data_IF_848857977957
#
_entry.id   IF_848857977957
#
_cell.length_a   1.000
_cell.length_b   1.000
_cell.length_c   1.000
_cell.angle_alpha   90.00
_cell.angle_beta   90.00
_cell.angle_gamma   90.00
#
_symmetry.space_group_name_H-M   'P 1'
#
loop_
_entity.id
_entity.type
_entity.pdbx_description
1 polymer ?
#
# COMPACT_ATOMS: atom_id res chain seq x y z
N UNK A 1 16.99 7.64 -59.83
CA UNK A 1 17.83 6.32 -58.60
C UNK A 1 18.09 6.72 -57.74
N UNK A 2 18.83 7.61 -57.47
CA UNK A 2 19.87 7.88 -56.14
C UNK A 2 18.95 8.20 -55.68
N UNK A 3 17.80 8.87 -55.36
CA UNK A 3 16.95 9.47 -54.68
C UNK A 3 15.72 8.14 -54.08
N UNK A 4 15.85 7.31 -55.08
CA UNK A 4 14.45 6.23 -54.54
C UNK A 4 15.92 5.18 -53.72
N UNK A 5 16.87 5.17 -53.76
CA UNK A 5 18.11 4.36 -52.68
C UNK A 5 17.85 5.12 -52.01
N UNK A 6 18.07 6.16 -51.41
CA UNK A 6 18.28 6.99 -50.48
C UNK A 6 17.11 6.66 -49.33
N UNK A 7 15.72 7.05 -50.03
CA UNK A 7 14.36 7.29 -49.48
C UNK A 7 14.09 5.38 -48.93
N UNK A 8 14.41 4.43 -49.31
CA UNK A 8 14.93 2.76 -49.15
C UNK A 8 15.93 2.97 -47.82
N UNK A 9 16.90 3.62 -47.90
CA UNK A 9 17.76 3.70 -46.96
C UNK A 9 16.81 4.27 -45.55
N UNK A 10 16.71 5.31 -45.83
CA UNK A 10 15.56 5.77 -44.66
C UNK A 10 14.48 5.13 -43.99
N UNK A 11 13.79 4.26 -44.66
CA UNK A 11 12.80 3.86 -44.48
C UNK A 11 13.21 1.94 -43.63
N UNK A 12 14.68 1.71 -44.14
CA UNK A 12 15.13 0.98 -43.37
C UNK A 12 16.04 1.54 -41.95
N UNK A 13 16.50 2.65 -42.00
CA UNK A 13 16.67 3.29 -40.38
C UNK A 13 15.83 3.30 -39.42
N UNK A 14 14.38 4.03 -40.45
CA UNK A 14 13.16 3.74 -39.45
C UNK A 14 12.52 2.64 -38.68
N UNK A 15 12.50 1.35 -39.60
CA UNK A 15 12.49 -0.03 -39.20
C UNK A 15 12.89 -0.18 -37.96
N UNK A 16 14.62 -0.11 -38.25
CA UNK A 16 15.12 -0.34 -37.33
C UNK A 16 15.09 -0.09 -35.90
N UNK A 17 14.98 1.60 -35.80
CA UNK A 17 14.49 2.27 -34.56
C UNK A 17 13.71 1.57 -33.85
N UNK A 18 12.54 0.79 -34.57
CA UNK A 18 11.43 1.03 -33.50
C UNK A 18 11.78 -0.61 -33.04
N UNK A 19 12.89 -2.01 -33.52
CA UNK A 19 13.15 -2.83 -32.24
C UNK A 19 14.12 -2.46 -31.03
N UNK A 20 14.53 -1.62 -30.67
CA UNK A 20 15.09 -1.23 -29.68
C UNK A 20 14.01 -1.56 -28.31
N UNK A 21 14.90 -2.39 -27.27
CA UNK A 21 14.17 -2.70 -26.03
C UNK A 21 14.28 -1.49 -24.97
N UNK A 22 12.83 -0.99 -25.04
CA UNK A 22 12.55 -0.37 -24.03
C UNK A 22 12.96 -0.49 -22.59
N UNK A 23 13.81 -0.61 -22.30
CA UNK A 23 13.87 -0.90 -20.64
C UNK A 23 12.91 -0.33 -19.95
N UNK A 24 12.05 -0.95 -19.53
CA UNK A 24 10.86 0.34 -18.83
C UNK A 24 11.47 -0.24 -17.05
N UNK A 25 12.33 0.48 -16.55
CA UNK A 25 12.58 -0.09 -14.93
C UNK A 25 11.33 0.92 -14.21
N UNK A 26 10.78 -0.60 -13.53
CA UNK A 26 9.64 0.15 -12.56
C UNK A 26 10.41 0.46 -11.40
N UNK A 27 10.78 1.57 -11.06
CA UNK A 27 10.82 2.09 -10.12
C UNK A 27 10.04 1.49 -8.56
N UNK A 28 9.56 0.26 -8.46
CA UNK A 28 8.74 0.18 -6.86
C UNK A 28 9.84 -0.28 -6.19
N UNK A 29 10.65 0.13 -5.85
CA UNK A 29 11.95 -0.46 -4.58
C UNK A 29 11.12 0.33 -3.13
N UNK A 30 10.17 -0.38 -2.80
CA UNK A 30 9.78 -0.10 -1.49
C UNK A 30 10.43 -0.12 -0.92
N UNK A 31 10.97 0.85 0.20
CA UNK A 31 11.46 0.90 0.86
C UNK A 31 11.99 0.40 2.30
N UNK A 32 10.67 -0.05 2.84
CA UNK A 32 10.50 -0.63 3.74
C UNK A 32 9.81 -2.31 3.34
N UNK A 33 9.29 -2.89 5.06
CA UNK A 33 8.45 -4.33 4.57
C UNK A 33 7.43 -3.90 5.70
N UNK A 34 6.24 -4.81 5.56
CA UNK A 34 5.16 -4.40 6.75
C UNK A 34 4.36 -6.03 6.58
N UNK A 35 5.14 -6.85 7.68
CA UNK A 35 4.75 -8.08 8.45
C UNK A 35 3.47 -8.12 9.02
N UNK A 36 2.54 -8.84 9.07
CA UNK A 36 1.64 -8.93 10.29
C UNK A 36 2.00 -9.69 11.30
N UNK A 37 1.52 -9.93 12.51
CA UNK A 37 1.72 -10.98 13.47
C UNK A 37 0.59 -11.41 13.82
N UNK A 38 0.66 -12.51 12.99
CA UNK A 38 -0.62 -13.65 13.30
C UNK A 38 -1.16 -14.11 14.73
N UNK A 39 -2.11 -13.50 14.83
CA UNK A 39 -2.74 -13.70 16.71
C UNK A 39 -3.33 -14.92 16.61
N UNK A 40 -3.48 -15.94 18.12
CA UNK A 40 -4.06 -16.88 17.75
C UNK A 40 -5.72 -16.83 17.95
N UNK A 41 -6.32 -15.59 17.86
CA UNK A 41 -7.46 -15.64 17.17
C UNK A 41 -8.21 -15.92 15.65
N UNK A 42 -7.00 -15.65 14.84
CA UNK A 42 -6.94 -16.10 13.45
C UNK A 42 -7.57 -17.52 13.34
N UNK A 43 -8.86 -17.31 12.44
CA UNK A 43 -9.33 -18.16 11.65
C UNK A 43 -8.59 -18.79 10.61
N UNK A 44 -7.83 -18.24 9.79
CA UNK A 44 -6.53 -19.06 9.03
C UNK A 44 -5.34 -18.82 9.10
N UNK A 45 -4.89 -19.05 10.01
CA UNK A 45 -3.30 -18.97 10.14
C UNK A 45 -2.68 -19.33 8.96
N UNK A 46 -2.55 -19.66 7.99
CA UNK A 46 -2.27 -19.77 6.28
C UNK A 46 -1.78 -18.45 5.95
N UNK A 47 -2.94 -17.90 6.56
CA UNK A 47 -2.79 -16.05 5.90
C UNK A 47 -1.72 -15.31 6.24
N UNK A 48 -1.32 -14.53 5.47
CA UNK A 48 -0.09 -13.23 5.51
C UNK A 48 -1.22 -12.23 5.88
N UNK A 49 -2.76 -11.75 5.81
CA UNK A 49 -2.85 -10.83 6.60
C UNK A 49 -4.27 -10.92 8.00
N UNK A 50 -4.33 -10.39 8.50
CA UNK A 50 -5.77 -10.31 9.38
C UNK A 50 -6.78 -10.74 9.00
N UNK A 51 -7.29 -12.36 9.48
CA UNK A 51 -8.52 -12.62 9.57
C UNK A 51 -9.56 -13.19 10.80
N UNK A 52 -9.82 -12.77 11.35
CA UNK A 52 -10.27 -12.56 12.98
C UNK A 52 -11.92 -13.11 13.49
N UNK A 53 -12.18 -13.64 14.40
CA UNK A 53 -13.50 -13.62 14.62
C UNK A 53 -13.20 -13.10 16.15
N UNK A 54 -14.37 -12.25 15.99
CA UNK A 54 -13.87 -11.48 17.65
C UNK A 54 -15.32 -10.86 18.28
N UNK A 55 -15.75 -10.68 19.63
CA UNK A 55 -16.59 -10.77 19.72
C UNK A 55 -16.99 -9.30 19.81
N UNK A 56 -18.91 -9.42 19.69
CA UNK A 56 -18.80 -7.95 20.68
C UNK A 56 -18.65 -7.55 21.43
N UNK A 57 -17.83 -6.11 21.36
CA UNK A 57 -17.15 -5.43 22.44
C UNK A 57 -15.90 -5.77 22.95
N UNK A 58 -15.28 -6.55 22.17
CA UNK A 58 -13.98 -7.28 22.11
C UNK A 58 -13.04 -6.27 21.94
N UNK A 59 -11.93 -5.95 22.55
CA UNK A 59 -10.66 -4.81 21.89
C UNK A 59 -9.56 -6.16 22.01
N UNK A 60 -9.02 -5.77 21.24
CA UNK A 60 -7.50 -6.10 20.77
C UNK A 60 -6.33 -5.11 20.12
N UNK A 61 -5.27 -5.85 20.64
CA UNK A 61 -4.18 -4.96 19.95
C UNK A 61 -3.25 -5.51 18.97
N UNK A 62 -3.34 -5.96 17.83
CA UNK A 62 -2.85 -6.21 17.00
C UNK A 62 -1.43 -5.96 16.79
N UNK A 63 -0.59 -6.78 16.08
CA UNK A 63 0.72 -6.27 15.82
C UNK A 63 1.63 -6.61 14.37
N UNK A 64 2.03 -5.24 13.70
CA UNK A 64 2.64 -4.92 12.43
C UNK A 64 3.76 -4.98 12.36
N UNK A 65 5.06 -5.46 12.24
CA UNK A 65 6.52 -5.64 12.32
C UNK A 65 6.50 -4.97 10.89
N UNK A 66 7.08 -3.71 11.07
CA UNK A 66 7.73 -2.55 10.18
C UNK A 66 9.47 -3.23 9.85
N UNK A 67 9.38 -2.70 8.72
CA UNK A 67 11.58 -3.11 8.92
C UNK A 67 11.74 -1.92 7.82
N UNK A 68 12.61 -1.34 7.93
CA UNK A 68 13.37 -0.54 7.24
C UNK A 68 14.68 -0.90 6.66
N UNK A 69 15.00 -1.18 5.21
CA UNK A 69 16.13 -1.44 4.54
C UNK A 69 16.80 -0.53 4.50
N UNK A 70 16.36 0.88 4.50
CA UNK A 70 17.34 1.96 4.44
C UNK A 70 18.59 2.02 4.70
N UNK A 71 19.65 2.85 4.73
CA UNK A 71 20.76 2.94 5.50
C UNK A 71 20.59 4.58 6.07
N UNK A 72 19.69 5.26 6.19
CA UNK A 72 18.89 6.15 6.95
C UNK A 72 17.51 5.99 7.35
N UNK A 73 17.10 7.05 8.22
CA UNK A 73 16.25 6.51 8.96
C UNK A 73 14.59 7.75 8.21
N UNK A 74 14.07 6.66 8.18
CA UNK A 74 12.64 7.05 7.49
C UNK A 74 11.40 7.43 8.17
N UNK A 75 10.20 8.04 7.78
CA UNK A 75 9.49 8.38 8.99
C UNK A 75 7.86 7.52 7.71
N UNK A 76 7.10 6.88 8.27
CA UNK A 76 6.28 6.50 7.37
C UNK A 76 4.61 6.63 8.00
N UNK A 77 3.81 7.24 7.22
CA UNK A 77 2.63 7.66 7.26
C UNK A 77 1.98 6.17 7.32
N UNK A 78 1.21 6.22 8.45
CA UNK A 78 -0.25 5.43 8.54
C UNK A 78 -1.32 5.57 8.39
N UNK A 79 -1.96 5.26 8.03
CA UNK A 79 -3.68 5.04 7.93
C UNK A 79 -3.98 3.75 8.36
N UNK A 80 -5.55 3.55 9.28
CA UNK A 80 -6.37 2.13 9.21
C UNK A 80 -7.32 2.82 8.31
N UNK A 81 -7.77 1.83 7.24
CA UNK A 81 -8.96 2.80 5.93
C UNK A 81 -9.60 1.85 6.10
N UNK A 82 -11.36 2.49 6.06
CA UNK A 82 -12.29 1.09 5.20
C UNK A 82 -12.21 1.12 4.28
N UNK A 83 -12.62 -0.11 3.96
CA UNK A 83 -12.64 -1.24 2.54
C UNK A 83 -13.50 -0.11 1.41
N UNK A 84 -13.30 -0.05 0.19
CA UNK A 84 -14.37 0.64 -0.92
C UNK A 84 -14.30 0.25 -1.99
N UNK A 85 -15.29 0.27 -2.90
CA UNK A 85 -15.33 -0.02 -4.38
C UNK A 85 -14.90 0.78 -5.07
N UNK A 86 -13.59 0.56 -5.96
CA UNK A 86 -13.49 1.91 -6.84
C UNK A 86 -14.02 1.75 -7.94
N UNK A 87 -13.91 2.47 -9.08
CA UNK A 87 -14.85 2.97 -10.25
C UNK A 87 -14.72 1.73 -11.40
N UNK A 88 -13.70 0.77 -10.54
CA UNK A 88 -13.67 -0.31 -11.75
C UNK A 88 -14.24 -1.65 -10.93
N UNK A 89 -14.92 -1.25 -9.88
CA UNK A 89 -15.57 -2.64 -9.56
C UNK A 89 -14.58 -3.14 -7.93
N UNK A 90 -13.32 -2.54 -7.50
CA UNK A 90 -11.69 -3.37 -7.41
C UNK A 90 -12.42 -3.15 -5.57
N UNK A 91 -12.19 -3.87 -5.27
CA UNK A 91 -12.00 -3.44 -3.25
C UNK A 91 -10.97 -2.52 -3.20
N UNK A 92 -10.78 -1.41 -2.51
CA UNK A 92 -9.61 -0.42 -2.28
C UNK A 92 -9.63 -0.06 -1.37
N UNK A 93 -8.31 -0.45 -0.74
CA UNK A 93 -7.75 -0.08 0.71
C UNK A 93 -6.75 0.81 0.94
N UNK A 94 -6.66 1.53 -0.13
CA UNK A 94 -5.78 2.82 -0.01
C UNK A 94 -5.75 4.23 0.28
N UNK A 95 -7.40 4.47 0.43
CA UNK A 95 -8.38 5.74 0.59
C UNK A 95 -8.51 6.12 1.89
N UNK A 96 -7.83 7.46 2.16
CA UNK A 96 -8.13 8.01 3.02
C UNK A 96 -9.20 8.77 3.27
N UNK A 97 -10.31 8.93 3.87
CA UNK A 97 -11.83 9.39 4.21
C UNK A 97 -11.99 9.17 2.54
N UNK A 98 -12.59 8.21 2.27
CA UNK A 98 -13.21 8.15 1.22
C UNK A 98 -14.71 8.46 1.52
N UNK A 99 -15.46 8.84 0.62
CA UNK A 99 -17.05 9.22 0.75
C UNK A 99 -17.65 7.78 0.84
N UNK A 100 -17.91 7.65 2.23
CA UNK A 100 -18.61 6.17 2.50
C UNK A 100 -20.06 6.18 2.24
N UNK A 101 -20.75 4.87 1.74
CA UNK A 101 -21.88 4.63 1.89
C UNK A 101 -23.21 4.93 3.14
N UNK A 102 -24.30 5.91 3.27
CA UNK A 102 -25.08 6.01 4.01
C UNK A 102 -25.56 4.64 4.83
N UNK A 103 -25.52 3.82 4.10
CA UNK A 103 -25.83 2.10 4.45
C UNK A 103 -24.73 1.66 5.27
N UNK A 104 -23.58 2.12 5.23
CA UNK A 104 -22.31 1.53 6.24
C UNK A 104 -22.50 2.05 7.85
N UNK A 105 -22.79 0.71 8.39
CA UNK A 105 -22.96 1.34 9.67
C UNK A 105 -21.56 1.78 10.74
N UNK A 106 -20.48 0.44 10.26
CA UNK A 106 -19.06 0.06 11.33
C UNK A 106 -18.03 0.69 10.23
N UNK A 107 -18.12 1.71 10.13
CA UNK A 107 -16.73 1.54 8.93
C UNK A 107 -15.46 1.64 9.85
N UNK A 108 -14.29 0.30 8.98
CA UNK A 108 -13.22 -0.09 9.94
C UNK A 108 -12.64 1.04 10.62
N UNK A 109 -12.35 2.47 9.81
CA UNK A 109 -11.57 3.42 10.18
C UNK A 109 -11.93 3.68 11.81
N UNK A 110 -12.97 3.53 12.07
CA UNK A 110 -13.69 3.99 13.29
C UNK A 110 -13.29 3.09 14.29
N UNK A 111 -13.38 1.51 14.14
CA UNK A 111 -13.00 0.90 15.28
C UNK A 111 -11.27 0.50 15.85
N UNK A 112 -10.75 0.95 14.08
CA UNK A 112 -9.21 0.88 14.01
C UNK A 112 -8.50 1.81 14.46
N UNK A 113 -7.60 1.77 15.58
CA UNK A 113 -6.41 2.55 15.19
C UNK A 113 -4.90 2.75 15.59
N UNK A 114 -4.15 3.60 14.96
CA UNK A 114 -3.10 3.06 14.98
C UNK A 114 -2.05 4.76 14.93
N UNK A 115 -0.82 4.81 15.37
CA UNK A 115 -0.34 6.32 15.28
C UNK A 115 -0.08 6.26 14.00
N UNK A 116 -0.43 7.87 13.66
CA UNK A 116 -0.55 8.50 11.98
C UNK A 116 0.88 8.76 11.61
N UNK A 117 2.41 8.80 12.32
CA UNK A 117 3.30 8.50 11.80
C UNK A 117 4.34 7.59 12.52
N UNK A 118 5.14 6.97 12.07
CA UNK A 118 6.03 6.13 12.43
C UNK A 118 7.79 5.95 12.04
N UNK A 119 8.38 6.76 12.84
CA UNK A 119 10.15 7.15 12.49
C UNK A 119 10.35 5.60 12.64
N UNK A 120 11.09 4.95 11.51
CA UNK A 120 12.07 3.56 11.79
C UNK A 120 13.53 4.28 11.66
N UNK A 121 14.18 3.89 12.42
CA UNK A 121 15.87 3.90 11.80
C UNK A 121 16.14 3.53 11.28
N UNK A 122 17.56 3.92 10.43
CA UNK A 122 18.19 2.83 9.84
C UNK A 122 18.62 1.27 10.01
N UNK A 123 17.90 0.58 8.75
CA UNK A 123 18.41 -0.86 8.80
C UNK A 123 17.63 -1.78 9.88
N UNK A 124 16.52 -0.82 10.58
CA UNK A 124 15.97 -0.99 11.78
C UNK A 124 14.31 -1.86 11.67
N UNK A 125 13.83 -2.24 12.50
CA UNK A 125 12.53 -2.95 12.53
C UNK A 125 11.62 -2.01 13.88
N UNK A 126 10.86 -2.15 13.38
CA UNK A 126 9.25 -1.60 15.17
C UNK A 126 8.71 -2.34 14.94
N UNK A 127 8.24 -2.68 15.81
CA UNK A 127 6.58 -3.59 15.84
C UNK A 127 5.33 -2.53 16.40
N UNK A 128 4.73 -2.23 15.76
CA UNK A 128 3.44 -1.25 15.78
C UNK A 128 2.27 -2.02 16.18
N UNK A 129 1.96 -1.43 17.08
CA UNK A 129 0.26 -1.77 17.62
C UNK A 129 -1.19 -1.09 16.75
N UNK A 130 -1.82 -2.04 16.14
CA UNK A 130 -3.17 -1.24 15.93
C UNK A 130 -4.50 -2.01 17.17
N UNK A 131 -4.95 -0.96 17.75
CA UNK A 131 -5.50 -1.15 18.62
C UNK A 131 -7.20 -1.42 17.78
N UNK A 132 -8.03 -2.51 17.65
CA UNK A 132 -8.99 -2.52 17.31
C UNK A 132 -10.54 -2.74 18.72
N UNK A 133 -11.58 -2.14 18.49
CA UNK A 133 -12.54 -2.54 19.35
C UNK A 133 -13.75 -1.99 18.51
N UNK A 134 -14.24 -4.06 18.75
CA UNK A 134 -15.79 -4.10 18.25
C UNK A 134 -16.80 -3.44 18.63
N UNK A 135 -17.84 -3.34 17.65
CA UNK A 135 -19.33 -2.47 18.37
C UNK A 135 -19.78 -3.66 19.14
N UNK A 136 -20.14 -2.77 20.49
CA UNK A 136 -21.21 -3.85 20.93
C UNK A 136 -22.66 -4.55 20.76
N UNK A 137 -22.78 -4.49 19.78
CA UNK A 137 -24.19 -4.58 18.83
C UNK A 137 -23.22 -5.83 17.90
N UNK A 138 -24.00 -7.20 17.81
CA UNK A 138 -23.81 -8.04 16.74
C UNK A 138 -24.16 -7.71 15.74
N UNK A 139 -23.52 -8.39 14.32
CA UNK A 139 -23.58 -7.78 13.24
C UNK A 139 -23.36 -9.34 12.00
N UNK A 140 -24.27 -9.34 11.15
CA UNK A 140 -24.21 -10.50 10.05
C UNK A 140 -23.31 -9.61 9.23
N UNK A 141 -22.62 -10.48 8.78
CA UNK A 141 -21.18 -10.45 8.11
C UNK A 141 -19.82 -10.09 8.46
N UNK A 142 -19.01 -8.94 7.38
CA UNK A 142 -17.53 -8.98 7.75
C UNK A 142 -17.20 -7.50 7.87
N UNK A 143 -16.43 -6.76 8.54
CA UNK A 143 -16.05 -5.46 8.43
C UNK A 143 -14.30 -5.42 7.54
N UNK A 144 -14.41 -5.01 6.40
CA UNK A 144 -13.19 -5.10 5.98
C UNK A 144 -12.92 -3.31 5.66
N UNK A 145 -11.10 -3.85 5.83
CA UNK A 145 -10.47 -2.52 6.19
C UNK A 145 -8.69 -2.81 5.82
N UNK A 146 -8.47 -1.97 5.60
CA UNK A 146 -6.59 -2.11 5.74
C UNK A 146 -5.66 -0.38 6.08
N UNK A 147 -4.49 -1.95 6.58
CA UNK A 147 -3.67 -1.07 7.27
C UNK A 147 -2.90 -0.13 5.91
N UNK A 148 -2.91 0.81 5.70
CA UNK A 148 -2.12 1.55 4.75
C UNK A 148 -0.96 2.16 5.07
N UNK A 149 0.42 1.88 4.93
CA UNK A 149 1.41 2.16 4.51
C UNK A 149 1.99 2.75 3.85
N UNK A 150 2.83 4.29 4.15
CA UNK A 150 3.06 5.37 2.87
C UNK A 150 4.50 5.67 3.16
N UNK A 151 5.92 5.53 2.73
CA UNK A 151 7.14 6.73 2.84
C UNK A 151 6.57 7.68 2.86
N UNK A 152 6.76 9.01 3.92
CA UNK A 152 6.67 10.41 3.78
C UNK A 152 8.00 10.49 2.99
N UNK A 153 8.20 11.41 1.97
CA UNK A 153 8.90 11.69 0.83
C UNK A 153 9.04 13.04 1.76
N UNK A 154 10.39 13.81 1.52
CA UNK A 154 10.70 15.16 1.80
C UNK A 154 11.11 15.94 -0.02
N UNK A 155 10.76 16.84 0.25
CA UNK A 155 10.85 17.66 -0.87
C UNK A 155 12.32 17.06 -2.12
N UNK A 156 13.12 16.93 -1.25
CA UNK A 156 14.25 16.83 -2.03
C UNK A 156 14.05 15.79 -2.38
N UNK A 157 13.53 14.50 -1.93
CA UNK A 157 13.74 13.14 -2.49
C UNK A 157 12.65 13.17 -3.16
N UNK A 158 11.27 13.66 -3.45
CA UNK A 158 10.03 14.08 -4.61
C UNK A 158 11.00 14.40 -5.54
N UNK A 159 11.82 15.09 -5.31
CA UNK A 159 12.46 16.00 -6.78
C UNK A 159 13.14 15.33 -7.63
N UNK A 160 14.30 14.29 -6.59
CA UNK A 160 15.03 13.37 -7.15
C UNK A 160 14.56 12.12 -7.42
N UNK A 161 13.31 11.33 -7.34
CA UNK A 161 12.26 10.77 -7.81
C UNK A 161 11.62 10.69 -9.00
N UNK A 162 11.01 12.02 -9.16
CA UNK A 162 10.66 12.89 -10.45
C UNK A 162 11.61 12.93 -11.42
N UNK A 163 12.97 13.44 -11.12
CA UNK A 163 13.91 13.27 -12.49
C UNK A 163 14.43 11.88 -12.53
N UNK A 164 14.28 11.17 -12.03
CA UNK A 164 14.67 9.27 -12.32
C UNK A 164 13.32 8.89 -13.72
N UNK A 165 12.36 9.58 -13.37
CA UNK A 165 10.73 8.92 -14.10
C UNK A 165 10.64 9.61 -15.27
N UNK A 166 11.34 10.83 -15.54
CA UNK A 166 11.53 11.35 -16.92
C UNK A 166 12.84 11.42 -17.29
#
# INVERSE_FOLDING_TARGET
>A
MKKFVISILLGLLFLGLSFLPVKAEASSTMNFSVNAVIPDNQIDKSKTYFDLKMKPGETRNLEVILTNGQNHAITIETNANTAVTNDNGIVDYSKTNPNLDASLKIPFSEIAKIDKEITLPANGTKTVKVNITMPKEEYDGQILGGLHFTEKLNQETEKKRRRRTN
#
